data_IF_457466476569
#
_entry.id   IF_457466476569
#
_cell.length_a   1.000
_cell.length_b   1.000
_cell.length_c   1.000
_cell.angle_alpha   90.00
_cell.angle_beta   90.00
_cell.angle_gamma   90.00
#
_symmetry.space_group_name_H-M   'P 1'
#
loop_
_entity.id
_entity.type
_entity.pdbx_description
1 polymer ?
#
# COMPACT_ATOMS: atom_id res chain seq x y z
N UNK A 1 -26.29 52.06 -38.41
CA UNK A 1 -26.15 52.98 -37.72
C UNK A 1 -27.27 52.45 -36.21
N UNK A 2 -27.04 51.66 -35.44
CA UNK A 2 -27.64 50.78 -34.07
C UNK A 2 -27.20 51.42 -33.20
N UNK A 3 -28.68 52.00 -32.19
CA UNK A 3 -28.81 53.02 -31.37
C UNK A 3 -28.61 51.83 -30.14
N UNK A 4 -27.63 52.10 -29.47
CA UNK A 4 -27.71 51.71 -28.00
C UNK A 4 -28.90 51.23 -27.26
N UNK A 5 -28.89 49.94 -26.58
CA UNK A 5 -29.94 49.82 -25.50
C UNK A 5 -29.29 49.47 -24.70
N UNK A 6 -29.06 50.21 -23.53
CA UNK A 6 -28.50 50.20 -22.31
C UNK A 6 -28.83 49.09 -21.51
N UNK A 7 -28.07 48.17 -21.21
CA UNK A 7 -29.07 47.28 -20.10
C UNK A 7 -27.71 47.22 -19.22
N UNK A 8 -27.66 48.38 -18.16
CA UNK A 8 -27.06 47.88 -16.78
C UNK A 8 -27.68 46.59 -15.85
N UNK A 9 -26.89 45.81 -15.58
CA UNK A 9 -27.08 45.15 -14.47
C UNK A 9 -26.89 43.62 -14.53
N UNK A 10 -26.15 42.43 -13.83
CA UNK A 10 -25.92 42.47 -12.40
C UNK A 10 -24.66 41.93 -12.28
N UNK A 11 -23.90 41.90 -11.02
CA UNK A 11 -23.16 40.82 -10.50
C UNK A 11 -22.05 40.13 -11.16
N UNK A 12 -21.22 41.01 -11.57
CA UNK A 12 -19.84 40.19 -12.08
C UNK A 12 -18.89 39.53 -10.56
N UNK A 13 -19.50 38.73 -10.49
CA UNK A 13 -19.00 37.82 -9.10
C UNK A 13 -17.65 37.72 -9.19
N UNK A 14 -17.05 38.24 -7.95
CA UNK A 14 -15.82 37.95 -7.41
C UNK A 14 -15.49 36.23 -7.67
N UNK A 15 -14.71 35.57 -8.72
CA UNK A 15 -14.25 34.66 -8.47
C UNK A 15 -13.45 34.55 -7.36
N UNK A 16 -13.69 34.16 -6.23
CA UNK A 16 -12.50 33.26 -5.38
C UNK A 16 -11.86 32.69 -6.11
N UNK A 17 -10.11 32.81 -6.16
CA UNK A 17 -9.66 32.01 -6.31
C UNK A 17 -9.26 30.84 -5.10
N UNK A 18 -10.37 30.00 -5.39
CA UNK A 18 -10.46 28.35 -4.16
C UNK A 18 -9.13 27.63 -4.61
N UNK A 19 -7.97 28.10 -4.10
CA UNK A 19 -6.75 26.82 -4.52
C UNK A 19 -7.25 25.78 -3.88
N UNK A 20 -8.26 24.86 -4.13
CA UNK A 20 -8.23 23.76 -4.16
C UNK A 20 -6.90 22.85 -3.81
N UNK A 21 -6.26 22.76 -2.48
CA UNK A 21 -5.31 22.18 -2.24
C UNK A 21 -5.48 20.84 -1.89
N UNK A 22 -5.50 19.42 -3.27
CA UNK A 22 -6.01 18.74 -2.92
C UNK A 22 -5.27 17.64 -1.48
N UNK A 23 -6.17 17.05 -0.81
CA UNK A 23 -5.28 16.21 -0.15
C UNK A 23 -4.21 15.21 -0.08
N UNK A 24 -3.02 15.33 -0.87
CA UNK A 24 -1.74 14.46 -1.27
C UNK A 24 -1.54 13.81 -0.24
N UNK A 25 -2.48 13.06 0.68
CA UNK A 25 -2.42 11.87 1.05
C UNK A 25 -1.88 10.59 0.19
N UNK A 26 -1.15 10.62 -0.80
CA UNK A 26 -0.85 9.20 -1.65
C UNK A 26 0.04 8.02 -0.77
N UNK A 27 -0.35 7.67 0.33
CA UNK A 27 0.22 6.86 1.33
C UNK A 27 -0.26 5.28 0.86
N UNK A 28 0.78 4.93 0.26
CA UNK A 28 1.04 3.49 -0.23
C UNK A 28 0.18 2.48 1.23
N UNK A 29 -0.90 2.38 1.40
CA UNK A 29 -1.41 1.46 2.55
C UNK A 29 -1.09 0.12 2.54
N UNK A 30 0.31 0.14 3.25
CA UNK A 30 0.62 -1.35 4.05
C UNK A 30 -0.26 -2.22 4.12
N UNK A 31 -0.64 -1.91 5.15
CA UNK A 31 -2.17 -2.57 5.60
C UNK A 31 -2.99 -3.12 4.57
N UNK A 32 -3.45 -2.15 3.50
CA UNK A 32 -4.35 -2.93 2.55
C UNK A 32 -3.57 -3.50 1.57
N UNK A 33 -2.17 -4.13 1.77
CA UNK A 33 -1.37 -4.53 1.01
C UNK A 33 -1.63 -6.52 0.97
N UNK A 34 -1.08 -6.17 2.79
CA UNK A 34 -1.00 -7.31 3.28
C UNK A 34 -2.43 -8.31 3.36
N UNK A 35 -3.68 -7.08 3.43
CA UNK A 35 -4.71 -8.20 2.62
C UNK A 35 -5.12 -8.69 1.26
N UNK A 36 -4.41 -8.29 0.14
CA UNK A 36 -4.53 -8.39 -0.86
C UNK A 36 -4.40 -10.07 -1.18
N UNK A 37 -3.77 -10.90 -0.35
CA UNK A 37 -3.54 -12.09 -0.77
C UNK A 37 -4.55 -13.06 0.41
N UNK A 38 -5.70 -12.40 1.19
CA UNK A 38 -6.68 -13.34 1.94
C UNK A 38 -7.65 -14.33 1.63
N UNK A 39 -7.43 -15.46 1.72
CA UNK A 39 -8.43 -16.36 0.87
C UNK A 39 -7.42 -16.91 -0.55
N UNK A 40 -6.22 -16.04 -0.83
CA UNK A 40 -5.79 -16.09 -2.10
C UNK A 40 -4.32 -17.56 -2.29
N UNK A 41 -4.44 -18.40 -2.88
CA UNK A 41 -3.23 -19.44 -3.08
C UNK A 41 -2.08 -18.93 -3.23
N UNK A 42 -1.18 -19.49 -2.61
CA UNK A 42 -0.10 -18.83 -3.17
C UNK A 42 0.41 -19.26 -4.75
N UNK A 43 0.81 -18.41 -5.40
CA UNK A 43 0.90 -18.31 -6.87
C UNK A 43 0.39 -17.52 -7.77
N UNK A 44 -0.83 -16.84 -6.68
CA UNK A 44 -1.87 -15.87 -7.46
C UNK A 44 -1.36 -14.57 -7.85
N UNK A 45 -1.55 -14.19 -8.97
CA UNK A 45 -1.40 -12.88 -9.60
C UNK A 45 -2.17 -11.95 -9.16
N UNK A 46 -1.84 -10.58 -8.54
CA UNK A 46 -2.71 -9.53 -7.96
C UNK A 46 -2.16 -8.31 -8.90
N UNK A 47 -3.22 -7.65 -9.40
CA UNK A 47 -2.91 -6.29 -9.89
C UNK A 47 -4.06 -4.88 -9.30
N UNK A 48 -3.62 -4.08 -8.24
CA UNK A 48 -4.36 -3.76 -7.54
C UNK A 48 -3.50 -1.82 -7.83
N UNK A 49 -4.75 -1.07 -8.05
CA UNK A 49 -4.29 0.18 -8.18
C UNK A 49 -4.67 1.02 -7.26
N UNK A 50 -3.30 1.87 -6.19
CA UNK A 50 -3.13 2.69 -5.16
C UNK A 50 -2.63 3.73 -5.72
N UNK A 51 -3.81 5.16 -5.48
CA UNK A 51 -3.65 6.35 -6.23
C UNK A 51 -3.68 5.91 -7.15
N UNK A 52 -2.56 6.68 -8.34
CA UNK A 52 -2.14 6.66 -9.48
C UNK A 52 -1.49 5.31 -10.54
N UNK A 53 -0.71 4.47 -9.07
CA UNK A 53 -0.29 3.00 -9.36
C UNK A 53 -0.98 2.04 -9.58
N UNK A 54 -0.75 1.30 -10.63
CA UNK A 54 -1.16 0.21 -10.87
C UNK A 54 0.21 -0.66 -10.15
N UNK A 55 -0.20 -1.71 -9.15
CA UNK A 55 0.57 -2.36 -8.59
C UNK A 55 0.80 -3.97 -8.87
N UNK A 56 1.56 -4.60 -9.45
CA UNK A 56 1.41 -6.21 -9.78
C UNK A 56 2.09 -6.89 -9.06
N UNK A 57 1.54 -7.86 -8.44
CA UNK A 57 2.27 -8.77 -7.48
C UNK A 57 2.00 -10.24 -7.69
N UNK A 58 2.23 -11.02 -6.96
CA UNK A 58 2.13 -12.59 -6.57
C UNK A 58 1.72 -12.81 -5.10
N UNK A 59 0.71 -13.83 -4.85
CA UNK A 59 0.58 -14.01 -3.36
C UNK A 59 1.70 -14.98 -3.38
N UNK A 60 2.78 -15.03 -2.03
CA UNK A 60 3.45 -15.74 -1.52
C UNK A 60 4.00 -15.88 -0.24
N UNK A 61 4.42 -16.73 0.10
CA UNK A 61 4.97 -17.46 1.41
C UNK A 61 5.26 -16.47 2.13
N UNK A 62 5.24 -15.53 2.76
CA UNK A 62 5.87 -14.66 4.03
C UNK A 62 5.94 -14.26 5.11
N UNK A 63 6.77 -14.12 6.26
CA UNK A 63 6.81 -13.56 7.32
C UNK A 63 5.57 -13.13 8.10
N UNK A 64 4.62 -13.47 9.01
CA UNK A 64 3.33 -12.45 9.79
C UNK A 64 4.00 -12.31 10.91
N UNK A 65 4.45 -10.81 11.44
CA UNK A 65 4.87 -10.95 13.13
C UNK A 65 3.94 -10.65 13.89
N UNK A 66 3.75 -11.86 14.91
CA UNK A 66 3.08 -11.97 15.97
C UNK A 66 2.56 -10.56 16.81
N UNK A 67 1.72 -9.70 17.11
CA UNK A 67 1.43 -8.61 17.76
C UNK A 67 1.47 -7.35 17.31
N UNK A 68 2.25 -6.07 17.94
CA UNK A 68 2.13 -5.06 17.54
C UNK A 68 3.95 -4.75 17.24
N UNK A 69 4.57 -6.07 16.98
CA UNK A 69 6.07 -6.32 16.45
C UNK A 69 6.08 -5.15 15.59
N UNK A 70 6.80 -4.24 15.49
CA UNK A 70 7.42 -3.65 14.31
C UNK A 70 8.82 -3.67 13.95
N UNK A 71 8.35 -4.63 11.97
CA UNK A 71 9.29 -4.84 11.73
C UNK A 71 10.44 -3.80 11.35
N UNK A 72 11.09 -3.89 10.99
CA UNK A 72 12.62 -2.71 10.59
C UNK A 72 12.06 -2.72 8.96
N UNK A 73 12.28 -1.30 8.51
CA UNK A 73 11.30 -1.32 7.29
C UNK A 73 12.56 -1.76 6.04
N UNK A 74 13.80 -1.52 6.28
CA UNK A 74 15.24 -2.36 5.61
C UNK A 74 14.95 -3.72 5.23
N UNK A 75 14.13 -4.61 6.58
CA UNK A 75 14.14 -6.03 6.35
C UNK A 75 13.27 -6.32 5.58
N UNK A 76 12.16 -6.19 5.11
CA UNK A 76 11.00 -6.53 4.48
C UNK A 76 11.06 -6.56 2.81
N UNK A 77 12.38 -6.49 1.85
CA UNK A 77 12.78 -6.20 0.74
C UNK A 77 12.98 -7.75 0.18
N UNK A 78 12.97 -7.95 -1.00
CA UNK A 78 13.14 -9.48 -1.31
C UNK A 78 14.56 -9.73 -0.35
N UNK A 79 15.05 -11.40 -0.19
CA UNK A 79 16.41 -11.30 0.15
C UNK A 79 16.32 -11.26 1.74
N UNK A 80 15.30 -10.78 2.38
CA UNK A 80 15.38 -10.15 3.69
C UNK A 80 15.54 -11.62 4.78
N UNK A 81 16.14 -11.24 5.47
CA UNK A 81 15.69 -12.69 7.25
C UNK A 81 14.43 -12.86 7.40
N UNK A 82 13.44 -11.77 7.07
CA UNK A 82 11.79 -12.07 6.97
C UNK A 82 11.53 -12.59 5.42
N UNK A 83 11.75 -12.11 4.66
CA UNK A 83 11.25 -13.52 3.59
C UNK A 83 12.49 -14.79 3.78
N UNK A 84 13.26 -14.89 3.82
CA UNK A 84 14.17 -16.13 4.41
C UNK A 84 13.51 -16.97 5.43
N UNK A 85 13.17 -16.20 6.16
CA UNK A 85 12.57 -17.27 7.69
C UNK A 85 11.62 -18.25 6.97
N UNK A 86 10.47 -17.49 6.05
CA UNK A 86 9.81 -18.55 5.64
C UNK A 86 9.83 -19.67 4.31
N UNK A 87 11.30 -19.15 3.79
CA UNK A 87 11.59 -19.87 2.48
C UNK A 87 11.25 -21.62 3.39
N UNK A 88 11.02 -22.21 2.12
CA UNK A 88 10.69 -23.79 2.50
C UNK A 88 10.06 -24.31 3.98
N UNK A 89 8.78 -23.36 4.27
CA UNK A 89 8.13 -23.37 5.57
C UNK A 89 6.94 -23.31 4.99
N UNK A 90 6.05 -24.18 5.55
CA UNK A 90 4.48 -24.59 5.36
C UNK A 90 3.99 -23.12 6.02
N UNK A 91 2.45 -23.42 5.33
CA UNK A 91 1.22 -22.33 5.63
C UNK A 91 1.18 -22.18 7.39
N UNK A 92 1.45 -21.17 7.84
CA UNK A 92 0.92 -21.19 9.24
C UNK A 92 1.90 -21.70 10.09
N UNK A 93 2.96 -22.41 9.85
CA UNK A 93 4.16 -22.60 10.62
C UNK A 93 4.65 -21.65 11.39
N UNK A 94 4.91 -21.57 13.13
CA UNK A 94 5.24 -21.03 13.72
C UNK A 94 6.86 -20.85 13.49
N UNK A 95 7.33 -19.37 13.72
CA UNK A 95 8.93 -19.01 13.62
C UNK A 95 8.92 -17.56 14.03
N UNK A 96 10.26 -17.67 14.01
CA UNK A 96 10.99 -16.06 14.41
C UNK A 96 12.24 -15.57 13.52
N UNK A 97 11.79 -14.47 13.59
CA UNK A 97 13.62 -13.86 12.85
C UNK A 97 14.57 -13.15 13.83
N UNK A 98 15.43 -12.96 13.67
CA UNK A 98 16.54 -11.88 14.67
C UNK A 98 17.03 -10.87 13.27
N UNK A 99 16.68 -10.04 13.86
CA UNK A 99 17.11 -8.43 13.17
C UNK A 99 17.59 -7.44 13.95
N UNK A 100 18.57 -6.77 13.75
CA UNK A 100 19.03 -5.77 14.55
C UNK A 100 19.35 -6.39 16.01
N UNK A 101 19.43 -7.63 16.40
CA UNK A 101 19.61 -7.57 18.00
C UNK A 101 18.08 -8.10 18.29
N UNK A 102 17.03 -7.54 17.82
CA UNK A 102 15.64 -8.07 18.62
C UNK A 102 15.47 -9.30 17.57
N UNK A 103 14.72 -10.13 18.75
CA UNK A 103 14.25 -11.52 17.89
C UNK A 103 12.59 -11.49 18.31
N UNK A 104 12.16 -10.97 16.82
CA UNK A 104 10.61 -11.36 16.23
C UNK A 104 9.87 -12.58 16.28
N UNK A 105 9.11 -12.75 16.96
CA UNK A 105 8.17 -13.80 16.63
C UNK A 105 6.50 -13.87 15.86
N UNK A 106 6.18 -15.00 14.86
CA UNK A 106 5.34 -14.95 14.03
C UNK A 106 5.12 -16.10 13.26
N UNK A 107 5.11 -16.39 12.32
CA UNK A 107 4.28 -16.91 11.19
C UNK A 107 4.56 -16.95 10.02
N UNK A 108 4.40 -18.06 9.07
CA UNK A 108 4.65 -17.88 7.71
C UNK A 108 2.64 -17.97 7.02
N UNK A 109 2.90 -16.88 6.92
CA UNK A 109 1.57 -16.83 6.12
C UNK A 109 1.42 -16.33 4.69
N UNK A 110 0.60 -16.21 3.64
CA UNK A 110 0.42 -15.57 2.73
C UNK A 110 0.42 -14.39 2.30
N UNK A 111 1.03 -13.84 1.91
CA UNK A 111 1.21 -12.43 1.32
C UNK A 111 1.62 -12.15 0.28
N UNK A 112 1.04 -10.82 -0.35
CA UNK A 112 1.55 -10.16 -1.36
C UNK A 112 2.59 -9.58 -1.57
N UNK A 113 3.44 -10.59 -2.45
CA UNK A 113 4.80 -9.87 -2.70
C UNK A 113 4.71 -8.95 -4.16
N UNK A 114 4.99 -7.52 -4.18
CA UNK A 114 5.35 -6.67 -5.52
C UNK A 114 6.04 -7.32 -6.23
N UNK A 115 6.18 -7.32 -7.89
CA UNK A 115 6.69 -7.58 -8.73
C UNK A 115 7.41 -5.81 -9.16
N UNK A 116 8.55 -5.67 -9.00
CA UNK A 116 9.10 -4.59 -9.19
C UNK A 116 9.07 -4.81 -11.06
#
# INVERSE_FOLDING_TARGET
MKKQLLLICLFSSFAALTHANPPAGGGFDRSAMNKLCNGKKIGDSISTKMGDRTVKGTCQLGFAATGNAQLPRGERGQNSPLEQACKGKKLNQATSVKVNGQTINGKCEVRFKAQR
#
